data_IF_247203230686
#
_entry.id   IF_247203230686
#
_cell.length_a   1.000
_cell.length_b   1.000
_cell.length_c   1.000
_cell.angle_alpha   90.00
_cell.angle_beta   90.00
_cell.angle_gamma   90.00
#
_symmetry.space_group_name_H-M   'P 1'
#
loop_
_entity.id
_entity.type
_entity.pdbx_description
1 polymer ?
#
# COMPACT_ATOMS: atom_id res chain seq x y z
N UNK A 1 -10.19 -2.57 2.92
CA UNK A 1 -8.93 -1.67 2.47
C UNK A 1 -8.96 -1.30 0.76
N UNK A 2 -9.58 -2.56 -0.17
CA UNK A 2 -9.05 -1.83 -1.23
C UNK A 2 -10.60 -0.73 -1.62
N UNK A 3 -11.76 -1.29 -1.21
CA UNK A 3 -12.80 -0.72 -1.73
C UNK A 3 -12.45 0.97 -1.24
N UNK A 4 -12.17 0.93 -0.12
CA UNK A 4 -11.26 2.73 0.24
C UNK A 4 -10.48 3.05 -0.44
N UNK A 5 -9.73 2.69 -0.93
CA UNK A 5 -8.74 3.15 -2.00
C UNK A 5 -9.26 3.49 -3.09
N UNK A 6 -10.00 2.66 -4.16
CA UNK A 6 -11.14 3.10 -4.97
C UNK A 6 -11.75 4.52 -5.23
N UNK A 7 -12.09 4.50 -3.61
CA UNK A 7 -13.16 5.95 -3.84
C UNK A 7 -12.35 6.97 -3.66
N UNK A 8 -10.81 6.73 -3.48
CA UNK A 8 -10.00 8.22 -3.88
C UNK A 8 -10.18 8.60 -5.31
N UNK A 9 -10.30 9.39 -5.60
CA UNK A 9 -9.53 9.84 -6.94
C UNK A 9 -8.39 10.52 -6.89
N UNK A 10 -7.44 10.51 -6.07
CA UNK A 10 -6.11 10.98 -5.66
C UNK A 10 -5.18 9.74 -5.87
N UNK A 11 -5.97 8.32 -6.05
CA UNK A 11 -5.10 7.11 -5.70
C UNK A 11 -5.33 7.03 -7.46
N UNK A 12 -3.56 6.62 -7.73
CA UNK A 12 -4.08 6.15 -9.18
C UNK A 12 -3.57 4.44 -9.10
N UNK A 13 -2.83 4.26 -8.01
CA UNK A 13 -2.58 2.37 -8.42
C UNK A 13 -2.48 2.01 -6.38
N UNK A 14 -2.54 0.63 -6.35
CA UNK A 14 -2.26 0.22 -5.23
C UNK A 14 -1.22 -0.97 -5.50
N UNK A 15 -0.07 -1.59 -4.94
CA UNK A 15 0.72 -2.17 -5.59
C UNK A 15 1.34 -2.91 -4.14
N UNK A 16 0.92 -4.02 -3.73
CA UNK A 16 1.06 -5.57 -3.28
C UNK A 16 2.55 -5.97 -4.00
N UNK A 17 3.84 -5.82 -2.53
CA UNK A 17 4.77 -6.45 -2.61
C UNK A 17 5.06 -7.05 -1.06
N UNK A 18 6.34 -7.51 -1.28
CA UNK A 18 7.07 -8.21 0.14
C UNK A 18 6.55 -9.25 0.03
N UNK A 19 6.37 -10.28 1.66
CA UNK A 19 6.56 -11.26 1.66
C UNK A 19 5.05 -12.19 0.94
N UNK A 20 4.02 -11.54 1.17
CA UNK A 20 2.56 -12.06 0.71
C UNK A 20 2.44 -12.19 -1.02
N UNK A 21 3.59 -11.19 -1.73
CA UNK A 21 4.05 -11.23 -3.03
C UNK A 21 4.46 -12.39 -3.74
N UNK A 22 5.16 -13.05 -2.62
CA UNK A 22 6.42 -13.73 -3.69
C UNK A 22 5.25 -15.51 -2.76
N UNK A 23 4.33 -15.95 -2.53
CA UNK A 23 3.62 -16.54 -1.68
C UNK A 23 4.46 -17.28 -0.43
N UNK A 24 5.44 -16.51 0.03
CA UNK A 24 6.25 -17.08 1.38
C UNK A 24 5.35 -16.62 2.58
N UNK A 25 3.95 -16.77 2.77
CA UNK A 25 2.99 -16.49 3.74
C UNK A 25 3.26 -17.12 4.51
N UNK A 26 3.48 -16.77 5.84
CA UNK A 26 3.42 -17.39 7.60
C UNK A 26 2.34 -16.87 8.16
N UNK A 27 2.08 -17.42 9.32
CA UNK A 27 1.49 -16.85 10.30
C UNK A 27 1.16 -15.34 10.71
N UNK A 28 2.29 -14.73 10.62
CA UNK A 28 2.68 -13.25 10.79
C UNK A 28 3.38 -12.67 10.27
N UNK A 29 2.81 -13.47 8.80
CA UNK A 29 3.06 -12.32 8.05
C UNK A 29 2.82 -10.81 7.92
N UNK A 30 3.07 -9.85 7.50
CA UNK A 30 2.30 -8.13 7.34
C UNK A 30 2.36 -7.97 5.91
N UNK A 31 1.34 -7.26 5.73
CA UNK A 31 0.73 -6.75 4.09
C UNK A 31 2.03 -5.65 4.11
N UNK A 32 2.43 -5.60 2.60
CA UNK A 32 3.29 -4.39 2.42
C UNK A 32 2.56 -4.03 1.29
N UNK A 33 2.05 -2.27 1.50
CA UNK A 33 1.39 -1.56 0.04
C UNK A 33 2.12 0.17 -0.42
N UNK A 34 2.79 -0.33 -1.54
CA UNK A 34 2.81 1.43 -2.23
C UNK A 34 1.27 1.48 -2.72
N UNK A 35 0.80 2.25 -2.44
CA UNK A 35 -0.01 3.69 -3.00
C UNK A 35 0.41 4.99 -3.62
N UNK A 36 0.53 4.33 -5.08
CA UNK A 36 0.60 5.58 -6.12
C UNK A 36 -0.46 6.72 -6.20
N UNK A 37 0.31 7.21 -5.93
CA UNK A 37 -0.67 9.21 -5.74
C UNK A 37 -0.53 9.88 -6.71
N UNK A 38 -1.69 10.99 -7.37
CA UNK A 38 -1.46 12.19 -8.39
C UNK A 38 0.00 12.88 -7.51
N UNK A 39 0.92 12.92 -8.58
CA UNK A 39 1.70 14.51 -7.71
C UNK A 39 1.41 15.48 -7.00
N UNK A 40 2.37 16.22 -5.96
CA UNK A 40 1.54 17.22 -5.25
C UNK A 40 1.18 16.47 -3.89
N UNK A 41 0.62 15.13 -3.87
CA UNK A 41 -0.02 14.85 -2.81
C UNK A 41 1.08 14.63 -1.99
N UNK A 42 0.92 14.80 -0.45
CA UNK A 42 1.88 14.36 0.96
C UNK A 42 2.15 12.66 0.52
N UNK A 43 3.87 12.56 0.71
CA UNK A 43 4.13 11.24 1.37
C UNK A 43 3.91 11.23 2.70
N UNK A 44 3.29 9.69 3.18
CA UNK A 44 3.16 9.34 3.94
C UNK A 44 3.31 7.82 4.37
N UNK A 45 3.63 7.77 5.72
CA UNK A 45 3.20 6.22 5.62
C UNK A 45 2.75 5.65 7.19
N UNK A 46 1.89 4.83 7.03
CA UNK A 46 1.19 4.17 8.30
C UNK A 46 1.39 2.84 8.41
N UNK A 47 1.63 2.38 9.49
CA UNK A 47 0.55 1.04 9.68
C UNK A 47 -0.64 0.95 10.62
N UNK A 48 -1.47 0.28 10.18
CA UNK A 48 -2.55 -0.79 10.28
C UNK A 48 -2.87 -1.77 11.09
N UNK A 49 -3.36 -2.08 11.77
CA UNK A 49 -3.75 -3.63 11.83
C UNK A 49 -5.19 -3.88 12.13
N UNK A 50 -5.46 -4.80 11.24
CA UNK A 50 -6.79 -4.93 11.05
C UNK A 50 -7.14 -6.39 10.95
N UNK A 51 -8.14 -6.77 11.96
CA UNK A 51 -8.30 -8.38 11.90
C UNK A 51 -6.86 -9.07 12.31
N UNK A 52 -5.93 -8.73 13.03
CA UNK A 52 -4.73 -8.77 13.21
C UNK A 52 -3.46 -9.04 12.23
N UNK A 53 -4.06 -8.56 11.35
CA UNK A 53 -2.81 -8.59 10.14
C UNK A 53 -2.37 -7.21 10.60
N UNK A 54 -0.86 -6.89 10.20
CA UNK A 54 -0.20 -5.52 10.10
C UNK A 54 0.01 -5.40 8.98
N UNK A 55 -0.83 -4.42 8.62
CA UNK A 55 -0.61 -3.77 6.79
C UNK A 55 0.13 -2.15 7.38
N UNK A 56 1.33 -2.58 6.29
CA UNK A 56 2.15 -1.43 6.20
C UNK A 56 1.98 -0.84 4.92
N UNK A 57 1.81 0.75 4.80
CA UNK A 57 1.32 1.14 3.55
C UNK A 57 2.08 2.89 3.75
N UNK A 58 2.43 2.96 2.28
CA UNK A 58 3.56 3.87 2.04
C UNK A 58 2.60 4.41 0.68
N UNK A 59 2.59 6.16 0.62
CA UNK A 59 2.13 6.53 -0.43
C UNK A 59 3.45 7.23 -0.83
N UNK A 60 3.44 6.95 -2.07
CA UNK A 60 4.57 7.56 -3.28
C UNK A 60 4.32 8.58 -4.35
N UNK A 61 4.27 9.34 -4.81
CA UNK A 61 3.82 10.37 -5.87
C UNK A 61 4.32 9.51 -7.02
N UNK A 62 3.28 9.77 -7.75
CA UNK A 62 3.47 9.47 -9.45
C UNK A 62 4.43 9.33 -10.42
N UNK A 63 5.33 10.65 -10.19
CA UNK A 63 7.12 10.97 -10.53
C UNK A 63 7.95 10.06 -9.52
N UNK A 64 7.53 9.66 -8.88
CA UNK A 64 8.91 8.62 -7.84
C UNK A 64 8.55 6.96 -8.03
N UNK A 65 7.71 7.10 -9.08
CA UNK A 65 7.41 5.64 -9.54
C UNK A 65 8.20 5.50 -10.88
N UNK A 66 9.17 4.36 -10.82
CA UNK A 66 10.17 4.48 -11.71
C UNK A 66 9.75 2.66 -11.54
N UNK A 67 8.99 2.19 -12.58
CA UNK A 67 8.65 1.20 -12.73
C UNK A 67 9.97 0.03 -13.71
#
# INVERSE_FOLDING_TARGET
MVGKLEQDRTVLAAILFGSLSYDEVWENSDIDLWIVMQDGQKQDHVTLCEDYVNIQAQTVPRSSDRG
#
